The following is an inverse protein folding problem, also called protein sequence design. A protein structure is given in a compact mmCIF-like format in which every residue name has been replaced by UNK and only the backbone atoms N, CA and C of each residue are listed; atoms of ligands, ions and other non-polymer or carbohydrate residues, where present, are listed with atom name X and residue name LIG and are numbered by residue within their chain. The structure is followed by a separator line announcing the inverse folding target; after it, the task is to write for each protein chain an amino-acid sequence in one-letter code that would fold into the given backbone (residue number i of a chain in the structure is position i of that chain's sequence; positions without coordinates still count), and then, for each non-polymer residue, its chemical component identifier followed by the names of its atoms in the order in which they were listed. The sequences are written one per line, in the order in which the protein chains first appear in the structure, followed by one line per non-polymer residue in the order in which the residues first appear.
data_IF_293749079450
#
_entry.id   IF_293749079450
#
_cell.length_a   1.000
_cell.length_b   1.000
_cell.length_c   1.000
_cell.angle_alpha   90.00
_cell.angle_beta   90.00
_cell.angle_gamma   90.00
#
_symmetry.space_group_name_H-M   'P 1'
#
loop_
_entity.id
_entity.type
_entity.pdbx_description
1 polymer ?
#
# COMPACT_ATOMS: atom_id res chain seq x y z
N UNK A 1 0.55 17.81 9.71
CA UNK A 1 0.54 17.18 8.55
C UNK A 1 -0.34 15.85 9.07
N UNK A 2 -1.19 16.09 8.59
CA UNK A 2 -2.39 14.79 8.75
C UNK A 2 -1.33 13.28 8.14
N UNK A 3 -1.99 12.06 8.60
CA UNK A 3 -1.35 10.51 8.17
C UNK A 3 -1.87 10.55 6.27
N UNK A 4 -3.30 11.10 6.00
CA UNK A 4 -3.39 10.67 5.13
C UNK A 4 -2.76 11.83 4.03
N UNK A 5 -2.37 12.79 4.32
CA UNK A 5 -1.43 13.81 3.56
C UNK A 5 0.08 13.18 3.47
N UNK A 6 0.58 11.92 4.18
CA UNK A 6 1.65 11.23 4.12
C UNK A 6 1.33 10.42 3.07
N UNK A 7 0.39 9.47 3.21
CA UNK A 7 -0.52 8.37 2.32
C UNK A 7 -0.14 8.63 1.17
N UNK A 8 -1.08 9.71 0.90
CA UNK A 8 -0.86 10.28 -0.49
C UNK A 8 -0.13 10.44 -0.87
N UNK A 9 1.34 11.42 -0.36
CA UNK A 9 2.46 11.29 -1.35
C UNK A 9 3.59 10.18 -1.73
N UNK A 10 3.29 8.90 -0.59
CA UNK A 10 3.77 7.52 -0.98
C UNK A 10 3.18 6.94 -1.62
N UNK A 11 2.04 7.14 -2.06
CA UNK A 11 1.07 6.35 -3.40
C UNK A 11 1.47 7.09 -4.56
N UNK A 12 1.58 8.35 -4.57
CA UNK A 12 1.46 8.56 -5.91
C UNK A 12 2.79 8.06 -6.83
N UNK A 13 4.11 8.00 -6.11
CA UNK A 13 4.79 7.13 -7.55
C UNK A 13 4.61 6.12 -7.82
N UNK A 14 4.03 5.03 -7.18
CA UNK A 14 3.60 3.60 -7.16
C UNK A 14 2.52 3.50 -8.19
N UNK A 15 1.67 4.45 -8.19
CA UNK A 15 0.80 4.86 -8.92
C UNK A 15 0.89 5.29 -10.81
N UNK A 16 2.09 5.80 -10.95
CA UNK A 16 2.80 6.58 -11.53
C UNK A 16 3.50 4.74 -12.55
N UNK A 17 3.64 3.97 -11.88
CA UNK A 17 4.35 2.61 -12.67
C UNK A 17 3.55 2.37 -13.34
N UNK A 18 3.26 2.16 -14.35
CA UNK A 18 2.94 1.45 -15.78
C UNK A 18 3.37 0.17 -16.06
N UNK A 19 3.13 -0.90 -14.89
CA UNK A 19 3.74 -2.09 -14.72
C UNK A 19 2.28 -3.12 -14.93
N UNK A 20 1.67 -3.73 -15.10
CA UNK A 20 0.93 -4.80 -14.99
C UNK A 20 0.86 -5.89 -13.91
N UNK A 21 2.34 -5.76 -13.59
CA UNK A 21 2.66 -6.77 -11.83
C UNK A 21 2.19 -6.17 -11.23
N UNK A 22 1.53 -7.29 -10.17
CA UNK A 22 0.79 -6.90 -9.14
C UNK A 22 1.98 -6.63 -7.91
N UNK A 23 1.39 -5.27 -7.84
CA UNK A 23 1.88 -4.16 -6.41
C UNK A 23 1.34 -4.05 -4.94
N UNK A 24 2.39 -4.70 -3.87
CA UNK A 24 1.98 -5.06 -2.92
C UNK A 24 3.15 -4.20 -1.65
N UNK A 25 1.95 -3.58 -0.95
CA UNK A 25 2.76 -2.48 0.13
C UNK A 25 2.46 -3.24 1.18
N UNK A 26 3.50 -3.32 2.55
CA UNK A 26 3.45 -4.36 3.45
C UNK A 26 3.67 -2.93 4.36
N UNK A 27 2.34 -3.11 5.50
CA UNK A 27 2.55 -2.01 6.77
C UNK A 27 2.24 -2.66 7.72
N UNK A 28 2.73 -2.11 8.61
CA UNK A 28 2.43 -2.64 10.25
C UNK A 28 1.01 -2.24 10.75
N UNK A 29 0.44 -0.96 9.76
CA UNK A 29 -0.82 -0.49 10.21
C UNK A 29 -1.81 -1.46 9.97
N UNK A 30 -3.11 -1.10 10.22
CA UNK A 30 -3.97 -2.43 9.95
C UNK A 30 -5.27 -1.48 9.59
N UNK A 31 -5.22 -0.04 9.47
CA UNK A 31 -6.02 0.85 9.23
C UNK A 31 -6.29 1.42 8.09
N UNK A 32 -4.68 1.31 6.89
CA UNK A 32 -4.92 1.05 5.30
C UNK A 32 -4.73 0.04 4.78
N UNK A 33 -5.45 -1.43 5.17
CA UNK A 33 -5.94 -2.57 4.71
C UNK A 33 -6.43 -2.14 3.75
N UNK A 34 -6.34 -2.46 2.21
CA UNK A 34 -6.82 -2.79 1.14
C UNK A 34 -6.67 -2.69 -0.47
N UNK A 35 -7.65 -2.62 -1.45
CA UNK A 35 -6.68 -2.92 -2.55
C UNK A 35 -7.35 -1.43 -3.54
N UNK A 36 -6.04 -0.60 -3.68
CA UNK A 36 -5.93 0.47 -4.69
C UNK A 36 -4.99 0.93 -5.36
N UNK A 37 -5.76 0.75 -6.54
CA UNK A 37 -5.57 1.26 -8.18
C UNK A 37 -4.97 -0.03 -8.58
N UNK A 38 -5.47 -0.92 -7.66
CA UNK A 38 -4.35 -2.51 -8.03
C UNK A 38 -2.71 -2.45 -7.05
N UNK A 39 -2.95 -1.65 -6.18
CA UNK A 39 -1.99 -1.87 -4.92
C UNK A 39 -2.59 -2.63 -3.82
N UNK A 40 -2.01 -3.75 -3.68
CA UNK A 40 -2.38 -4.40 -2.36
C UNK A 40 -2.30 -4.00 -1.27
N UNK A 41 -2.52 -3.40 -0.15
CA UNK A 41 -1.96 -2.91 1.15
C UNK A 41 -2.44 -4.26 2.12
N UNK A 42 -1.62 -4.79 2.69
CA UNK A 42 -1.17 -5.90 3.47
C UNK A 42 -0.50 -5.72 4.90
N UNK A 43 -1.19 -6.52 6.16
CA UNK A 43 -0.11 -6.59 6.93
C UNK A 43 1.05 -7.09 7.12
N UNK A 44 2.11 -6.61 7.43
CA UNK A 44 3.28 -7.54 7.35
C UNK A 44 3.39 -8.55 7.95
N UNK A 45 2.86 -8.83 9.39
CA UNK A 45 3.17 -9.86 10.29
C UNK A 45 1.85 -10.82 9.78
N UNK A 46 0.28 -10.45 8.91
CA UNK A 46 0.10 -11.94 8.43
C UNK A 46 0.23 -12.17 6.98
N UNK A 47 1.14 -10.91 6.80
CA UNK A 47 2.22 -11.68 5.18
C UNK A 47 3.43 -12.77 5.32
N UNK A 48 3.96 -11.92 6.35
CA UNK A 48 4.82 -13.31 7.31
C UNK A 48 4.70 -14.76 7.53
N UNK A 49 3.22 -14.52 8.44
CA UNK A 49 2.61 -15.78 8.86
C UNK A 49 1.93 -16.82 8.20
N UNK A 50 1.97 -15.91 6.93
CA UNK A 50 1.07 -16.51 6.37
C UNK A 50 1.51 -18.56 5.56
#
# INVERSE_FOLDING_TARGET
MTAEETFEREMRPLRSIQDNYEKIVLTLDRFSLGNYDGIKVVNVIDWLLG
#
